data_IF_896928273201
#
_entry.id   IF_896928273201
#
_cell.length_a   1.000
_cell.length_b   1.000
_cell.length_c   1.000
_cell.angle_alpha   90.00
_cell.angle_beta   90.00
_cell.angle_gamma   90.00
#
_symmetry.space_group_name_H-M   'P 1'
#
loop_
_entity.id
_entity.type
_entity.pdbx_description
1 polymer ?
#
# COMPACT_ATOMS: atom_id res chain seq x y z
N UNK A 1 -8.99 11.09 4.12
CA UNK A 1 -7.81 11.30 4.41
C UNK A 1 -6.47 10.97 5.70
N UNK A 2 -7.18 11.56 6.39
CA UNK A 2 -5.87 10.89 7.64
C UNK A 2 -6.39 9.67 7.56
N UNK A 3 -7.41 8.61 7.41
CA UNK A 3 -7.35 7.33 8.00
C UNK A 3 -5.93 6.20 6.98
N UNK A 4 -5.98 6.81 5.36
CA UNK A 4 -4.74 5.66 5.29
C UNK A 4 -2.81 6.43 5.29
N UNK A 5 -3.42 7.42 6.31
CA UNK A 5 -1.47 7.82 6.31
C UNK A 5 -1.47 7.44 7.92
N UNK A 6 -2.67 7.02 8.46
CA UNK A 6 -2.92 6.12 9.90
C UNK A 6 -2.32 4.82 9.43
N UNK A 7 -2.98 4.21 8.48
CA UNK A 7 -3.37 2.46 8.14
C UNK A 7 -2.00 2.44 7.28
N UNK A 8 -0.97 2.72 6.41
CA UNK A 8 -0.27 2.58 5.63
C UNK A 8 1.19 2.81 6.52
N UNK A 9 1.70 1.62 6.28
CA UNK A 9 2.98 1.55 7.46
C UNK A 9 3.86 2.22 6.63
N UNK A 10 4.96 3.09 7.15
CA UNK A 10 6.03 3.65 6.74
C UNK A 10 7.01 2.65 6.13
N UNK A 11 7.42 2.91 4.96
CA UNK A 11 8.44 1.89 4.43
C UNK A 11 8.61 1.15 3.40
N UNK A 12 7.18 0.27 4.19
CA UNK A 12 6.27 -1.01 3.74
C UNK A 12 5.29 -0.87 2.55
N UNK A 13 6.11 -2.07 1.63
CA UNK A 13 5.11 -2.30 0.37
C UNK A 13 3.86 -2.80 0.50
N UNK A 14 2.52 -2.60 0.24
CA UNK A 14 0.99 -3.28 0.68
C UNK A 14 0.60 -3.24 -0.90
N UNK A 15 0.22 -4.74 -1.02
CA UNK A 15 -0.69 -5.20 -2.27
C UNK A 15 -2.20 -4.20 -2.04
N UNK A 16 -2.94 -4.51 -3.29
CA UNK A 16 -4.07 -4.36 -3.42
C UNK A 16 -5.09 -5.05 -2.68
N UNK A 17 -4.56 -6.60 -2.15
CA UNK A 17 -5.65 -7.59 -1.29
C UNK A 17 -4.93 -6.80 -0.07
N UNK A 18 -3.69 -6.74 0.54
CA UNK A 18 -3.90 -5.69 1.85
C UNK A 18 -4.69 -4.41 2.02
N UNK A 19 -4.94 -3.82 1.25
CA UNK A 19 -5.86 -2.68 0.97
C UNK A 19 -7.68 -2.90 1.28
N UNK A 20 -7.77 -4.21 0.36
CA UNK A 20 -9.07 -4.65 0.68
C UNK A 20 -9.63 -5.47 1.85
N UNK A 21 -8.44 -5.86 2.11
CA UNK A 21 -8.39 -6.39 4.22
C UNK A 21 -8.73 -5.42 5.15
N UNK A 22 -7.91 -4.26 4.93
CA UNK A 22 -8.29 -2.75 5.68
C UNK A 22 -9.61 -2.36 6.02
N UNK A 23 -10.60 -2.29 4.28
CA UNK A 23 -11.45 -1.78 4.50
C UNK A 23 -12.23 -1.86 3.42
N UNK A 24 -13.35 -2.67 2.72
CA UNK A 24 -14.22 -2.90 1.69
C UNK A 24 -14.04 -1.65 0.94
N UNK A 25 -14.25 0.17 1.37
CA UNK A 25 -14.49 1.05 0.58
C UNK A 25 -12.68 1.16 -0.44
N UNK A 26 -12.06 0.53 -0.07
CA UNK A 26 -10.39 0.07 -0.82
C UNK A 26 -10.85 -0.50 -2.37
N UNK A 27 -12.04 -0.84 -3.24
CA UNK A 27 -12.20 -1.20 -4.28
C UNK A 27 -11.08 -0.65 -5.49
N UNK A 28 -11.74 -0.91 -6.38
CA UNK A 28 -10.72 -0.75 -7.40
C UNK A 28 -10.79 0.71 -8.11
N UNK A 29 -12.05 1.45 -8.11
CA UNK A 29 -12.30 2.77 -8.33
C UNK A 29 -11.57 3.56 -7.10
N UNK A 30 -11.47 2.96 -5.85
CA UNK A 30 -11.15 4.26 -4.86
C UNK A 30 -9.21 3.93 -5.25
N UNK A 31 -8.54 2.60 -5.14
CA UNK A 31 -7.26 2.69 -5.49
C UNK A 31 -6.82 3.31 -6.92
N UNK A 32 -7.51 3.66 -7.90
CA UNK A 32 -7.54 4.23 -8.93
C UNK A 32 -7.63 5.76 -8.66
N UNK A 33 -8.20 6.31 -7.50
CA UNK A 33 -8.36 8.02 -6.88
C UNK A 33 -7.09 8.16 -5.84
N UNK A 34 -6.83 7.22 -5.20
CA UNK A 34 -5.80 7.50 -4.66
C UNK A 34 -4.26 7.42 -5.34
N UNK A 35 -4.25 6.66 -6.25
CA UNK A 35 -3.15 7.01 -7.45
C UNK A 35 -3.19 8.32 -7.54
N UNK A 36 -4.38 8.92 -8.44
CA UNK A 36 -4.31 9.91 -9.54
C UNK A 36 -4.11 11.51 -8.21
N UNK A 37 -4.58 11.10 -7.23
CA UNK A 37 -4.67 12.15 -6.19
C UNK A 37 -2.88 12.04 -5.50
N UNK A 38 -1.83 10.92 -5.91
CA UNK A 38 -0.86 11.32 -5.01
C UNK A 38 -0.78 10.47 -3.90
N UNK A 39 -2.10 9.64 -3.06
CA UNK A 39 -2.37 9.40 -1.46
C UNK A 39 -1.44 7.80 -1.70
N UNK A 40 -1.30 7.17 -2.90
CA UNK A 40 -0.94 6.27 -2.90
C UNK A 40 0.21 6.22 -4.05
N UNK A 41 1.53 5.34 -4.16
CA UNK A 41 2.68 5.73 -5.54
C UNK A 41 2.81 3.84 -5.77
N UNK A 42 2.50 3.53 -7.31
CA UNK A 42 2.49 2.59 -7.56
C UNK A 42 4.29 2.01 -7.50
N UNK A 43 4.36 0.98 -6.73
CA UNK A 43 5.81 0.43 -6.87
C UNK A 43 5.71 -0.75 -7.87
N UNK A 44 4.97 -1.62 -8.49
CA UNK A 44 4.79 -2.42 -9.27
C UNK A 44 3.26 -2.60 -9.66
N UNK A 45 2.56 -3.33 -10.71
CA UNK A 45 1.23 -3.40 -10.51
C UNK A 45 0.66 -4.43 -9.76
N UNK A 46 -0.28 -3.55 -9.00
CA UNK A 46 -0.99 -4.34 -7.61
C UNK A 46 -0.10 -4.01 -6.17
N UNK A 47 1.11 -3.52 -6.24
CA UNK A 47 1.63 -3.30 -4.85
C UNK A 47 2.47 -1.85 -4.95
N UNK A 48 1.76 -1.34 -3.71
CA UNK A 48 1.84 0.13 -3.16
C UNK A 48 2.54 0.86 -2.29
N UNK A 49 3.17 1.58 -2.20
CA UNK A 49 3.39 2.42 -1.11
C UNK A 49 2.79 4.25 -0.71
N UNK A 50 3.24 4.17 0.60
CA UNK A 50 2.75 5.90 0.87
C UNK A 50 4.18 6.31 -0.32
N UNK A 51 3.55 7.78 -0.53
CA UNK A 51 4.30 8.67 -1.22
C UNK A 51 5.38 9.34 -0.02
N UNK A 52 6.10 10.14 -0.42
CA UNK A 52 7.26 10.04 0.69
C UNK A 52 7.77 9.34 1.15
N UNK A 53 7.65 8.25 1.54
CA UNK A 53 8.59 7.09 2.40
C UNK A 53 9.29 7.08 2.35
N UNK A 54 10.83 6.66 2.69
CA UNK A 54 12.03 5.93 2.50
C UNK A 54 11.85 4.42 2.46
N UNK A 55 11.81 3.46 1.36
CA UNK A 55 11.46 2.37 0.95
C UNK A 55 12.77 1.47 1.75
N UNK A 56 12.72 0.75 2.30
CA UNK A 56 13.80 -0.01 3.67
C UNK A 56 13.94 -1.37 2.26
N UNK A 57 14.98 -1.72 2.76
CA UNK A 57 15.07 -3.74 2.30
C UNK A 57 14.33 -4.36 3.71
N UNK A 58 14.29 -4.09 4.20
CA UNK A 58 13.77 -4.98 5.53
C UNK A 58 12.10 -4.85 5.29
N UNK A 59 11.66 -3.31 4.69
CA UNK A 59 10.01 -2.90 4.38
C UNK A 59 9.92 -3.64 3.69
N UNK A 60 10.47 -3.92 2.54
CA UNK A 60 10.06 -5.52 0.88
C UNK A 60 10.24 -6.15 1.50
N UNK A 61 11.27 -7.26 2.31
CA UNK A 61 11.74 -8.88 3.00
C UNK A 61 9.80 -8.38 3.36
N UNK A 62 10.01 -7.85 4.58
CA UNK A 62 8.37 -7.78 5.50
C UNK A 62 7.47 -7.90 4.62
N UNK A 63 7.48 -7.26 3.55
CA UNK A 63 6.19 -7.40 2.66
C UNK A 63 6.40 -8.67 1.93
N UNK A 64 7.25 -9.20 1.06
CA UNK A 64 7.82 -10.27 0.78
C UNK A 64 7.03 -11.52 1.44
N UNK A 65 7.68 -11.60 2.52
CA UNK A 65 6.84 -12.45 3.63
C UNK A 65 5.31 -12.18 3.92
N UNK A 66 4.53 -10.80 4.25
CA UNK A 66 3.69 -11.24 4.37
C UNK A 66 2.14 -11.45 3.12
N UNK A 67 3.31 -11.70 1.84
CA UNK A 67 2.67 -11.53 0.44
C UNK A 67 2.67 -13.28 0.35
N UNK A 68 4.05 -13.69 0.21
CA UNK A 68 4.09 -14.94 -0.20
C UNK A 68 4.33 -16.40 1.10
N UNK A 69 4.39 -15.90 2.44
CA UNK A 69 4.74 -16.21 3.71
C UNK A 69 4.02 -17.26 4.32
N UNK A 70 2.68 -17.42 3.76
CA UNK A 70 1.26 -18.21 4.13
C UNK A 70 1.06 -19.04 3.09
#
# INVERSE_FOLDING_TARGET
RALLQTLLPEGLPVTKQWLKKQSPQFDRHAVDNLLKSNQLRSLAPGVYVRPGTHLTWQGVVAALESIFGR
#
